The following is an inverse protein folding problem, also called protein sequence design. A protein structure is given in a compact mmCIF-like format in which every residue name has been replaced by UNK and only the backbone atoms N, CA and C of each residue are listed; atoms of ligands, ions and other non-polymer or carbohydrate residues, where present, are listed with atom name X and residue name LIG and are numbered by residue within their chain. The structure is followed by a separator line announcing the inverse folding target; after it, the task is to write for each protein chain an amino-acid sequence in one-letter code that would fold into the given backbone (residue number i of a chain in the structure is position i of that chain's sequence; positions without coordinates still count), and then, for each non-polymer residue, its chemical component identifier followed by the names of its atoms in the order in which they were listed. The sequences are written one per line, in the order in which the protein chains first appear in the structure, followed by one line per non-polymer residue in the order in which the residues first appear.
data_IF_937600884215
#
_entry.id   IF_937600884215
#
_cell.length_a   1.000
_cell.length_b   1.000
_cell.length_c   1.000
_cell.angle_alpha   90.00
_cell.angle_beta   90.00
_cell.angle_gamma   90.00
#
_symmetry.space_group_name_H-M   'P 1'
#
loop_
_entity.id
_entity.type
_entity.pdbx_description
1 polymer ?
#
# COMPACT_ATOMS: atom_id res chain seq x y z
N UNK A 1 10.73 -12.20 -22.43
CA UNK A 1 11.09 -11.92 -20.97
C UNK A 1 9.77 -11.25 -20.43
N UNK A 2 9.69 -11.55 -18.93
CA UNK A 2 9.06 -11.05 -17.96
C UNK A 2 8.76 -9.44 -18.16
N UNK A 3 7.68 -9.05 -18.16
CA UNK A 3 7.74 -7.54 -18.37
C UNK A 3 8.64 -6.63 -16.79
N UNK A 4 9.36 -5.91 -17.67
CA UNK A 4 9.74 -5.04 -16.81
C UNK A 4 8.95 -4.41 -15.27
N UNK A 5 8.39 -4.54 -14.10
CA UNK A 5 7.93 -4.33 -12.80
C UNK A 5 8.20 -2.39 -13.14
N UNK A 6 7.87 -2.00 -13.92
CA UNK A 6 7.48 -0.50 -14.19
C UNK A 6 7.98 0.21 -12.30
N UNK A 7 8.44 0.45 -11.18
CA UNK A 7 8.65 1.41 -10.70
C UNK A 7 7.75 2.27 -10.47
N UNK A 8 6.59 2.56 -10.48
CA UNK A 8 5.17 3.49 -10.14
C UNK A 8 5.49 4.37 -9.34
N UNK A 9 6.09 5.45 -8.80
CA UNK A 9 6.27 6.10 -7.74
C UNK A 9 4.66 5.96 -6.97
N UNK A 10 4.83 5.22 -5.84
CA UNK A 10 3.33 5.78 -5.10
C UNK A 10 4.00 6.72 -4.29
N UNK A 11 2.83 7.58 -4.04
CA UNK A 11 3.15 8.13 -2.84
C UNK A 11 2.42 8.08 -1.63
N UNK A 12 4.10 8.01 -0.60
CA UNK A 12 3.92 7.42 0.72
C UNK A 12 3.18 8.24 1.52
N UNK A 13 1.82 7.37 1.84
CA UNK A 13 1.44 8.41 3.11
C UNK A 13 2.26 8.27 4.25
N UNK A 14 2.91 8.29 4.17
CA UNK A 14 3.79 8.05 5.71
C UNK A 14 5.04 9.03 6.21
N UNK A 15 4.08 9.76 6.85
CA UNK A 15 5.36 11.47 7.34
C UNK A 15 6.31 10.97 8.39
N UNK A 16 6.29 9.98 9.10
CA UNK A 16 7.31 9.40 9.67
C UNK A 16 8.71 8.74 9.41
N UNK A 17 9.41 8.75 9.23
CA UNK A 17 10.92 8.38 8.79
C UNK A 17 10.78 6.64 9.06
N UNK A 18 10.49 6.13 10.48
CA UNK A 18 11.14 4.65 11.01
C UNK A 18 10.10 4.15 9.89
N UNK A 19 8.35 4.70 9.63
CA UNK A 19 7.70 3.77 8.76
C UNK A 19 8.25 3.45 7.00
N UNK A 20 9.42 4.98 6.73
CA UNK A 20 9.27 4.71 5.21
C UNK A 20 10.48 3.60 5.56
N UNK A 21 11.79 3.54 6.36
CA UNK A 21 12.45 2.49 6.15
C UNK A 21 11.83 1.54 6.43
N UNK A 22 10.88 1.39 7.17
CA UNK A 22 10.72 -0.01 7.50
C UNK A 22 9.52 -0.77 6.27
N UNK A 23 8.75 0.14 5.15
CA UNK A 23 8.01 -0.08 4.57
C UNK A 23 8.98 -0.37 3.17
N UNK A 24 10.54 0.07 3.12
CA UNK A 24 11.52 -0.37 2.29
C UNK A 24 12.23 -1.61 2.49
N UNK A 25 12.17 -1.76 4.05
CA UNK A 25 12.79 -3.50 4.38
C UNK A 25 11.81 -4.41 4.01
N UNK A 26 10.26 -4.16 4.48
CA UNK A 26 8.98 -5.28 3.95
C UNK A 26 8.81 -5.13 2.32
N UNK A 27 9.43 -4.27 1.63
CA UNK A 27 9.20 -4.68 0.14
C UNK A 27 10.79 -5.80 -0.68
N UNK A 28 11.67 -5.62 0.33
CA UNK A 28 12.50 -6.57 0.15
C UNK A 28 12.98 -8.09 0.68
N UNK A 29 12.27 -7.95 1.92
CA UNK A 29 12.32 -9.36 2.56
C UNK A 29 10.94 -9.67 2.95
N UNK A 30 10.54 -11.25 3.09
CA UNK A 30 10.37 -11.51 4.17
C UNK A 30 10.05 -11.36 5.85
N UNK A 31 9.14 -10.29 6.25
CA UNK A 31 9.69 -9.40 7.85
C UNK A 31 8.25 -10.00 8.59
N UNK A 32 8.84 -10.32 10.02
CA UNK A 32 7.21 -9.97 10.89
C UNK A 32 7.67 -8.48 11.53
N UNK A 33 6.90 -7.54 11.67
CA UNK A 33 6.24 -6.66 12.34
C UNK A 33 5.50 -6.31 13.43
N UNK A 34 6.20 -5.78 14.56
CA UNK A 34 5.73 -5.86 15.95
C UNK A 34 5.72 -4.27 16.52
N UNK A 35 4.54 -3.84 15.89
CA UNK A 35 4.11 -2.51 16.48
C UNK A 35 2.70 -2.27 17.90
N UNK A 36 3.67 -1.10 18.51
CA UNK A 36 2.58 -0.54 19.69
C UNK A 36 1.22 -0.01 18.97
N UNK A 37 0.28 -0.02 20.09
CA UNK A 37 -1.12 0.55 19.23
C UNK A 37 -0.56 1.94 18.95
N UNK A 38 -1.31 2.65 18.03
CA UNK A 38 -1.18 4.01 17.36
C UNK A 38 -0.03 4.12 17.11
N UNK A 39 0.99 3.11 16.62
CA UNK A 39 2.23 4.02 15.51
C UNK A 39 1.82 3.66 14.31
N UNK A 40 0.59 3.50 13.81
CA UNK A 40 0.45 3.70 12.44
C UNK A 40 0.45 2.67 12.07
N UNK A 41 0.37 1.39 12.41
CA UNK A 41 0.61 0.34 11.99
C UNK A 41 -0.72 0.06 10.55
N UNK A 42 -1.52 0.14 10.93
CA UNK A 42 -2.97 0.85 9.27
C UNK A 42 -2.48 1.42 8.26
N UNK A 43 -1.58 2.70 9.04
CA UNK A 43 -0.88 3.10 7.63
C UNK A 43 0.05 2.80 6.46
N UNK A 44 0.71 1.72 7.32
CA UNK A 44 1.83 1.03 6.74
C UNK A 44 1.25 -0.21 5.84
N UNK A 45 0.14 -0.35 6.44
CA UNK A 45 -1.05 -2.02 5.84
C UNK A 45 -1.68 -1.25 4.61
N UNK A 46 -1.61 0.21 4.38
CA UNK A 46 -2.35 0.41 3.28
C UNK A 46 -1.76 1.12 2.43
N UNK A 47 -0.40 1.15 2.57
CA UNK A 47 0.74 2.07 1.69
C UNK A 47 1.20 0.90 0.92
N UNK A 48 1.31 -0.87 1.37
CA UNK A 48 1.73 -1.83 0.75
C UNK A 48 0.76 -2.20 0.27
N UNK A 49 -0.67 -2.27 0.54
CA UNK A 49 -1.43 -2.80 -0.31
C UNK A 49 -1.78 -1.78 -1.43
N UNK A 50 -1.66 -0.89 -1.58
CA UNK A 50 -1.31 0.25 -2.23
C UNK A 50 -0.21 0.00 -3.97
N UNK A 51 0.82 -0.37 -2.81
CA UNK A 51 1.88 -0.56 -3.77
C UNK A 51 1.82 -2.12 -4.24
N UNK A 52 1.67 -2.94 -4.02
CA UNK A 52 1.09 -4.50 -4.32
C UNK A 52 -0.23 -3.80 -5.54
N UNK A 53 -1.18 -3.49 -5.04
CA UNK A 53 -2.61 -3.03 -6.53
C UNK A 53 -1.42 -2.59 -7.77
N UNK A 54 -0.92 -1.45 -6.94
CA UNK A 54 -0.05 -0.75 -8.64
C UNK A 54 0.91 -1.28 -9.10
N UNK A 55 1.33 -2.12 -8.70
CA UNK A 55 2.36 -3.28 -9.65
C UNK A 55 1.58 -4.42 -10.19
N UNK A 56 0.54 -4.46 -10.06
CA UNK A 56 -0.56 -5.38 -10.92
C UNK A 56 -0.14 -7.24 -10.66
N UNK A 57 -1.26 -8.29 -11.00
CA UNK A 57 -0.91 -9.11 -10.62
C UNK A 57 -0.38 -9.59 -8.98
N UNK A 58 -1.21 -9.31 -8.31
CA UNK A 58 -1.02 -9.89 -6.95
C UNK A 58 -2.35 -10.11 -6.52
N UNK A 59 -1.87 -11.00 -5.58
CA UNK A 59 -3.27 -11.62 -4.55
C UNK A 59 -2.99 -11.16 -3.08
N UNK A 60 -3.64 -10.51 -2.54
CA UNK A 60 -3.26 -10.24 -0.83
C UNK A 60 -4.08 -10.36 -0.40
N UNK A 61 -3.95 -11.04 0.81
CA UNK A 61 -5.11 -11.80 1.62
C UNK A 61 -4.31 -11.10 3.45
N UNK A 62 -5.76 -10.11 4.00
CA UNK A 62 -5.39 -9.38 5.10
C UNK A 62 -6.31 -10.73 5.99
N UNK A 63 -5.60 -11.13 6.92
CA UNK A 63 -6.31 -12.10 8.17
C UNK A 63 -6.49 -11.46 9.30
N UNK A 64 -7.52 -11.37 10.17
CA UNK A 64 -7.61 -11.04 11.50
C UNK A 64 -7.87 -9.40 11.42
N UNK A 65 -8.38 -8.51 10.73
CA UNK A 65 -8.73 -7.42 9.94
C UNK A 65 -10.05 -7.23 10.81
N UNK A 66 -10.25 -6.35 11.63
CA UNK A 66 -11.68 -6.25 12.32
C UNK A 66 -12.53 -5.37 11.26
N UNK A 67 -14.29 -5.35 11.74
CA UNK A 67 -15.01 -4.69 11.03
C UNK A 67 -14.37 -3.00 10.14
N UNK A 68 -13.91 -2.18 11.17
CA UNK A 68 -13.36 -1.10 11.17
C UNK A 68 -12.07 -0.82 10.29
N UNK A 69 -11.41 -1.74 10.32
CA UNK A 69 -10.45 -1.97 9.60
C UNK A 69 -10.58 -2.79 8.12
N UNK A 70 -11.15 -3.69 8.26
CA UNK A 70 -12.31 -3.85 6.74
C UNK A 70 -12.53 -2.66 5.75
N UNK A 71 -13.66 -1.70 6.72
CA UNK A 71 -14.31 -1.01 5.90
C UNK A 71 -12.91 0.18 5.42
N UNK A 72 -12.08 0.64 6.41
CA UNK A 72 -10.76 1.48 6.08
C UNK A 72 -10.48 1.26 4.96
N UNK A 73 -10.09 -0.26 5.18
CA UNK A 73 -9.06 -0.58 3.96
C UNK A 73 -9.62 -0.58 2.69
N UNK A 74 -10.77 -1.03 2.35
CA UNK A 74 -11.69 -0.82 1.22
C UNK A 74 -11.76 0.36 1.31
N UNK A 75 -11.86 1.79 1.93
CA UNK A 75 -11.95 3.33 1.51
C UNK A 75 -10.40 3.47 1.18
N UNK A 76 -9.60 3.06 1.40
CA UNK A 76 -8.29 3.57 1.21
C UNK A 76 -7.89 3.28 -0.33
N UNK A 77 -8.11 2.08 -0.63
CA UNK A 77 -8.21 1.83 -2.18
C UNK A 77 -8.95 2.19 -3.31
N UNK A 78 -10.57 2.84 -2.81
CA UNK A 78 -11.36 3.38 -3.55
C UNK A 78 -10.85 4.24 -3.96
N UNK A 79 -10.40 5.29 -2.78
CA UNK A 79 -9.63 6.68 -2.51
C UNK A 79 -8.33 6.98 -4.03
N UNK A 80 -7.83 5.70 -3.82
CA UNK A 80 -6.12 5.88 -4.24
C UNK A 80 -6.80 5.46 -6.64
N UNK A 81 -7.92 4.63 -6.49
CA UNK A 81 -8.19 4.18 -7.77
C UNK A 81 -8.73 5.39 -8.44
N UNK A 82 -9.83 6.56 -7.85
CA UNK A 82 -10.18 7.52 -8.45
C UNK A 82 -8.97 8.99 -8.97
N UNK A 83 -7.99 8.58 -8.84
CA UNK A 83 -6.57 9.20 -9.19
C UNK A 83 -6.17 8.72 -10.60
N UNK A 84 -6.78 7.16 -10.57
CA UNK A 84 -6.12 7.08 -12.44
C UNK A 84 -6.63 7.26 -13.34
N UNK A 85 -7.81 7.93 -13.06
CA UNK A 85 -9.16 8.45 -14.67
C UNK A 85 -8.97 9.48 -15.49
N UNK A 86 -7.98 10.77 -14.73
CA UNK A 86 -7.76 11.92 -14.97
C UNK A 86 -6.78 12.21 -16.04
N UNK A 87 -5.59 10.93 -16.04
CA UNK A 87 -4.70 11.15 -16.85
C UNK A 87 -4.57 10.95 -18.77
N UNK A 88 -5.88 10.39 -19.24
CA UNK A 88 -5.46 9.53 -20.07
C UNK A 88 -6.64 10.50 -20.92
N UNK A 89 -6.79 11.79 -21.44
CA UNK A 89 -7.65 12.37 -22.60
C UNK A 89 -6.95 13.94 -22.72
N UNK A 90 -6.00 14.11 -23.40
CA UNK A 90 -4.95 15.01 -23.79
C UNK A 90 -4.40 14.56 -25.02
N UNK A 91 -5.32 14.70 -26.16
CA UNK A 91 -4.79 14.46 -27.66
C UNK A 91 -6.05 14.19 -28.45
#
# INVERSE_FOLDING_TARGET
MPPERSNVPVKLSLPLQYQQELFTELRAEDELVILARGLGLLHLITNLLHFYDAAGNNLVLVVGADERENEWIGEGMWIGVHSRSDARVGS
#
